data_IF_871102511888
#
_entry.id   IF_871102511888
#
_cell.length_a   1.000
_cell.length_b   1.000
_cell.length_c   1.000
_cell.angle_alpha   90.00
_cell.angle_beta   90.00
_cell.angle_gamma   90.00
#
_symmetry.space_group_name_H-M   'P 1'
#
loop_
_entity.id
_entity.type
_entity.pdbx_description
1 polymer ?
#
# COMPACT_ATOMS: atom_id res chain seq x y z
N UNK A 1 -2.15 19.60 -8.16
CA UNK A 1 -2.15 18.20 -8.07
C UNK A 1 -1.29 17.67 -7.50
N UNK A 2 -1.14 16.94 -6.25
CA UNK A 2 -0.41 16.58 -5.27
C UNK A 2 0.17 15.01 -6.08
N UNK A 3 1.18 14.63 -6.28
CA UNK A 3 2.22 13.77 -6.92
C UNK A 3 1.55 12.26 -5.84
N UNK A 4 1.46 11.28 -6.77
CA UNK A 4 1.10 10.05 -6.10
C UNK A 4 2.18 9.36 -5.83
N UNK A 5 1.44 8.81 -4.28
CA UNK A 5 3.11 7.80 -4.28
C UNK A 5 3.39 6.74 -4.48
N UNK A 6 3.76 6.29 -5.37
CA UNK A 6 3.77 5.02 -6.24
C UNK A 6 4.35 4.07 -5.47
N UNK A 7 5.28 4.43 -4.29
CA UNK A 7 5.47 2.87 -3.75
C UNK A 7 4.06 2.88 -2.95
N UNK A 8 3.28 3.54 -2.62
CA UNK A 8 1.91 3.46 -1.94
C UNK A 8 1.15 2.72 -3.07
N UNK A 9 1.18 2.92 -4.10
CA UNK A 9 0.57 2.08 -5.64
C UNK A 9 1.03 0.09 -5.70
N UNK A 10 2.03 0.32 -5.63
CA UNK A 10 3.14 -0.64 -6.18
C UNK A 10 2.20 -1.58 -4.54
N UNK A 11 2.39 -1.26 -3.52
CA UNK A 11 1.94 -1.94 -1.85
C UNK A 11 0.38 -1.75 -2.14
N UNK A 12 -0.35 -1.40 -2.32
CA UNK A 12 -1.71 -1.41 -3.21
C UNK A 12 -2.00 -2.72 -3.81
N UNK A 13 -1.63 -2.82 -5.31
CA UNK A 13 -1.39 -3.98 -6.04
C UNK A 13 -0.77 -4.93 -5.67
N UNK A 14 0.20 -5.07 -4.83
CA UNK A 14 0.75 -6.51 -4.70
C UNK A 14 -0.10 -6.95 -2.87
N UNK A 15 -1.05 -6.48 -2.62
CA UNK A 15 -2.07 -6.38 -1.39
C UNK A 15 -3.12 -7.20 -1.95
N UNK A 16 -4.06 -6.63 -3.39
CA UNK A 16 -5.01 -7.05 -3.96
C UNK A 16 -4.21 -8.43 -4.52
N UNK A 17 -3.47 -8.44 -5.43
CA UNK A 17 -2.70 -10.03 -6.60
C UNK A 17 -2.17 -10.95 -4.99
N UNK A 18 -1.68 -10.35 -3.74
CA UNK A 18 -1.43 -11.57 -2.91
C UNK A 18 -2.72 -12.17 -1.84
N UNK A 19 -3.76 -11.35 -2.29
CA UNK A 19 -4.94 -11.46 -1.00
C UNK A 19 -4.10 -11.13 0.53
N UNK A 20 -3.22 -9.86 1.02
CA UNK A 20 -2.64 -10.61 2.11
C UNK A 20 -1.95 -9.52 2.64
N UNK A 21 -1.69 -8.80 3.40
CA UNK A 21 -0.95 -7.80 3.76
C UNK A 21 0.65 -8.26 4.35
N UNK A 22 0.87 -9.30 5.08
CA UNK A 22 1.77 -9.98 5.04
C UNK A 22 2.75 -10.27 4.08
N UNK A 23 1.58 -11.27 2.86
CA UNK A 23 2.51 -11.49 1.97
C UNK A 23 2.98 -10.33 0.61
N UNK A 24 2.51 -9.38 1.34
CA UNK A 24 2.71 -7.95 0.43
C UNK A 24 4.34 -7.30 0.89
N UNK A 25 3.98 -7.15 2.43
CA UNK A 25 5.28 -6.60 2.82
C UNK A 25 6.40 -7.49 2.63
N UNK A 26 6.37 -9.12 2.85
CA UNK A 26 7.62 -9.93 2.25
C UNK A 26 7.75 -9.70 1.25
N UNK A 27 6.88 -9.28 -0.21
CA UNK A 27 7.14 -9.31 -1.30
C UNK A 27 8.44 -7.68 -1.79
N UNK A 28 8.06 -7.06 -0.14
CA UNK A 28 8.37 -5.41 -0.39
C UNK A 28 9.94 -5.57 0.24
N UNK A 29 9.95 -6.39 1.00
CA UNK A 29 10.89 -6.20 2.44
C UNK A 29 10.87 -5.54 3.59
N UNK A 30 9.39 -5.31 3.70
CA UNK A 30 8.87 -4.24 4.75
C UNK A 30 8.10 -4.81 5.95
N UNK A 31 7.77 -4.15 6.98
CA UNK A 31 6.75 -4.59 7.48
C UNK A 31 5.40 -4.28 6.98
N UNK A 32 4.81 -5.61 8.01
CA UNK A 32 3.10 -5.41 7.45
C UNK A 32 2.73 -3.66 7.76
N UNK A 33 2.97 -3.39 8.93
CA UNK A 33 2.64 -1.97 9.55
C UNK A 33 2.72 -1.02 8.45
N UNK A 34 3.83 -1.24 7.64
CA UNK A 34 4.33 0.07 6.99
C UNK A 34 3.49 -0.03 5.58
N UNK A 35 2.51 -1.42 5.49
CA UNK A 35 2.09 -1.54 3.97
C UNK A 35 1.00 -0.80 4.47
N UNK A 36 0.58 -1.24 5.53
CA UNK A 36 -1.03 -0.62 6.11
C UNK A 36 -0.76 1.24 6.10
N UNK A 37 -0.15 1.25 6.51
CA UNK A 37 0.39 3.11 6.60
C UNK A 37 0.32 3.73 5.77
N UNK A 38 0.73 2.92 4.33
CA UNK A 38 0.99 3.56 2.54
C UNK A 38 -0.20 3.25 2.50
N UNK A 39 -1.14 2.35 2.75
CA UNK A 39 -2.09 2.16 2.09
C UNK A 39 -3.40 3.39 2.95
N UNK A 40 -3.59 3.38 3.56
CA UNK A 40 -4.08 4.57 4.55
C UNK A 40 -3.74 5.83 3.94
N UNK A 41 -2.37 5.48 3.87
CA UNK A 41 -2.09 7.63 3.12
C UNK A 41 -2.83 7.85 1.81
N UNK A 42 -2.75 6.48 1.09
CA UNK A 42 -3.34 6.33 -0.35
C UNK A 42 -4.60 6.41 -0.49
N UNK A 43 -5.43 5.67 0.48
CA UNK A 43 -7.18 6.27 0.56
C UNK A 43 -7.14 7.35 0.86
N UNK A 44 -6.60 8.10 1.96
CA UNK A 44 -6.66 9.69 2.13
C UNK A 44 -6.03 10.60 1.13
N UNK A 45 -5.54 10.30 0.04
CA UNK A 45 -5.40 11.07 -1.00
C UNK A 45 -6.24 10.82 -2.47
N UNK A 46 -6.43 9.76 -1.94
CA UNK A 46 -7.61 9.76 -3.06
C UNK A 46 -9.41 9.77 -2.33
N UNK A 47 -9.51 10.30 -1.27
CA UNK A 47 -10.86 10.48 -0.44
C UNK A 47 -11.75 9.36 -0.57
N UNK A 48 -11.11 8.36 -0.44
CA UNK A 48 -11.45 6.77 -0.33
C UNK A 48 -11.40 6.08 0.53
N UNK A 49 -12.31 5.53 1.62
CA UNK A 49 -11.32 4.39 2.29
C UNK A 49 -10.92 3.09 2.11
#
# INVERSE_FOLDING_TARGET
MKVLDLDAVRAFVLVADLASFTRAADALGTTQSAVSLKLKRLEAHLGKP
#
